data_IF_146480919342
#
_entry.id   IF_146480919342
#
_cell.length_a   1.000
_cell.length_b   1.000
_cell.length_c   1.000
_cell.angle_alpha   90.00
_cell.angle_beta   90.00
_cell.angle_gamma   90.00
#
_symmetry.space_group_name_H-M   'P 1'
#
loop_
_entity.id
_entity.type
_entity.pdbx_description
1 polymer ?
#
# COMPACT_ATOMS: atom_id res chain seq x y z
N UNK A 1 -22.00 -52.95 -18.05
CA UNK A 1 -22.39 -51.19 -16.57
C UNK A 1 -21.15 -50.48 -16.59
N UNK A 2 -21.62 -49.53 -17.41
CA UNK A 2 -20.87 -48.09 -17.55
C UNK A 2 -20.51 -47.26 -17.11
N UNK A 3 -20.03 -47.14 -16.29
CA UNK A 3 -19.58 -45.79 -14.96
C UNK A 3 -19.48 -44.36 -15.63
N UNK A 4 -20.27 -43.97 -15.98
CA UNK A 4 -20.39 -42.69 -16.38
C UNK A 4 -19.74 -41.66 -15.55
N UNK A 5 -18.71 -41.11 -15.55
CA UNK A 5 -17.63 -40.50 -14.83
C UNK A 5 -18.27 -38.70 -14.94
N UNK A 6 -18.93 -38.74 -13.80
CA UNK A 6 -19.16 -37.10 -14.13
C UNK A 6 -17.92 -36.55 -14.04
N UNK A 7 -17.56 -35.81 -14.91
CA UNK A 7 -17.02 -34.42 -15.46
C UNK A 7 -17.52 -33.65 -14.66
N UNK A 8 -17.04 -33.26 -13.25
CA UNK A 8 -17.67 -31.62 -12.46
C UNK A 8 -16.74 -30.76 -13.88
N UNK A 9 -17.32 -29.78 -14.17
CA UNK A 9 -16.80 -28.69 -14.92
C UNK A 9 -16.00 -27.83 -13.46
N UNK A 10 -14.87 -27.59 -13.51
CA UNK A 10 -13.71 -27.03 -12.91
C UNK A 10 -14.40 -25.54 -13.26
N UNK A 11 -15.38 -25.03 -12.29
CA UNK A 11 -15.36 -23.50 -13.16
C UNK A 11 -14.19 -23.03 -13.06
N UNK A 12 -13.50 -21.89 -14.09
CA UNK A 12 -12.83 -21.16 -14.27
C UNK A 12 -12.51 -20.44 -13.24
N UNK A 13 -11.63 -20.42 -11.95
CA UNK A 13 -11.67 -19.68 -10.75
C UNK A 13 -10.55 -18.76 -11.08
N UNK A 14 -10.35 -18.39 -12.03
CA UNK A 14 -8.77 -17.17 -12.71
C UNK A 14 -9.34 -15.92 -12.13
N UNK A 15 -8.59 -15.52 -11.75
CA UNK A 15 -8.80 -13.62 -11.58
C UNK A 15 -8.77 -13.20 -12.98
N UNK A 16 -9.67 -12.31 -13.47
CA UNK A 16 -10.22 -11.72 -14.83
C UNK A 16 -10.27 -10.28 -14.70
N UNK A 17 -9.96 -9.48 -15.59
CA UNK A 17 -10.22 -8.59 -15.72
C UNK A 17 -11.43 -8.59 -17.28
N UNK A 18 -11.98 -7.30 -17.62
CA UNK A 18 -12.78 -7.05 -18.85
C UNK A 18 -13.09 -5.58 -19.17
N UNK A 19 -12.69 -4.87 -19.71
CA UNK A 19 -13.63 -3.49 -19.79
C UNK A 19 -13.81 -3.52 -21.51
N UNK A 20 -14.74 -2.26 -21.44
CA UNK A 20 -15.01 -1.41 -22.68
C UNK A 20 -13.99 -0.85 -23.12
N UNK A 21 -13.02 -0.50 -22.20
CA UNK A 21 -11.58 0.32 -22.21
C UNK A 21 -10.53 -0.59 -22.47
N UNK A 22 -10.03 -0.86 -23.97
CA UNK A 22 -9.17 -1.68 -24.28
C UNK A 22 -7.76 -1.23 -23.54
N UNK A 23 -7.73 0.17 -23.45
CA UNK A 23 -5.84 0.46 -22.45
C UNK A 23 -6.07 -0.12 -20.92
N UNK A 24 -6.86 0.09 -20.47
CA UNK A 24 -7.19 -0.15 -18.67
C UNK A 24 -7.13 -1.86 -19.11
N UNK A 25 -7.60 -2.73 -19.96
CA UNK A 25 -7.50 -3.80 -20.04
C UNK A 25 -6.37 -4.59 -20.53
N UNK A 26 -5.59 -3.79 -21.36
CA UNK A 26 -4.58 -4.08 -21.92
C UNK A 26 -3.67 -3.92 -20.87
N UNK A 27 -3.25 -3.14 -20.45
CA UNK A 27 -2.45 -2.66 -18.92
C UNK A 27 -2.60 -3.56 -18.19
N UNK A 28 -3.93 -4.07 -17.19
CA UNK A 28 -3.94 -5.32 -16.53
C UNK A 28 -3.68 -6.15 -17.14
N UNK A 29 -4.03 -7.00 -18.30
CA UNK A 29 -3.08 -7.98 -18.63
C UNK A 29 -1.63 -8.22 -18.48
N UNK A 30 -1.19 -7.30 -19.47
CA UNK A 30 0.37 -6.88 -19.07
C UNK A 30 1.00 -6.79 -17.39
N UNK A 31 0.19 -6.58 -16.81
CA UNK A 31 0.54 -6.36 -15.42
C UNK A 31 0.28 -7.76 -14.90
N UNK A 32 -0.60 -8.75 -14.53
CA UNK A 32 -0.77 -9.98 -14.53
C UNK A 32 0.02 -10.68 -14.79
N UNK A 33 0.50 -10.69 -16.12
CA UNK A 33 1.52 -11.76 -16.40
C UNK A 33 2.75 -11.03 -16.28
N UNK A 34 3.57 -10.18 -15.94
CA UNK A 34 4.67 -9.74 -15.69
C UNK A 34 4.93 -10.10 -13.75
N UNK A 35 3.64 -9.53 -13.26
CA UNK A 35 3.73 -9.78 -11.50
C UNK A 35 3.75 -11.79 -11.28
N UNK A 36 2.77 -12.59 -11.92
CA UNK A 36 3.24 -13.70 -12.07
C UNK A 36 4.09 -14.27 -12.54
N UNK A 37 5.16 -14.03 -13.47
CA UNK A 37 6.56 -14.29 -13.67
C UNK A 37 7.22 -13.73 -12.51
N UNK A 38 7.09 -12.93 -11.70
CA UNK A 38 8.14 -12.71 -10.45
C UNK A 38 7.74 -13.78 -9.35
N UNK A 39 6.59 -14.81 -9.62
CA UNK A 39 5.98 -15.28 -8.24
C UNK A 39 7.21 -16.25 -8.63
N UNK A 40 7.09 -16.77 -7.09
CA UNK A 40 7.93 -18.60 -6.89
C UNK A 40 7.13 -19.08 -5.74
N UNK A 41 6.36 -20.13 -5.66
CA UNK A 41 5.75 -21.59 -5.29
C UNK A 41 6.19 -21.92 -4.07
N UNK A 42 7.65 -21.67 -3.27
CA UNK A 42 8.55 -22.39 -2.63
C UNK A 42 9.62 -23.48 -2.89
N UNK A 43 9.71 -23.79 -4.13
CA UNK A 43 11.16 -24.75 -4.42
C UNK A 43 12.07 -23.88 -4.35
N UNK A 44 12.76 -22.61 -3.72
CA UNK A 44 13.37 -21.65 -3.22
C UNK A 44 13.85 -21.80 -1.90
N UNK A 45 15.23 -21.93 -1.24
CA UNK A 45 15.24 -22.18 0.29
C UNK A 45 14.49 -21.10 1.33
N UNK A 46 14.19 -19.87 0.66
CA UNK A 46 13.37 -19.14 1.65
C UNK A 46 11.95 -19.39 1.41
N UNK A 47 10.88 -20.01 0.89
CA UNK A 47 10.00 -20.59 1.32
C UNK A 47 9.15 -19.50 -0.67
N UNK A 48 7.69 -19.47 -0.16
CA UNK A 48 7.26 -19.09 -1.02
C UNK A 48 7.53 -17.74 -1.25
N UNK A 49 7.80 -16.74 -2.21
CA UNK A 49 8.16 -15.43 -2.46
C UNK A 49 7.64 -14.95 -4.02
N UNK A 50 8.05 -13.92 -3.81
CA UNK A 50 8.27 -12.63 -5.69
C UNK A 50 9.15 -12.10 -5.48
N UNK A 51 9.65 -11.93 -6.35
CA UNK A 51 10.73 -10.69 -6.76
C UNK A 51 10.18 -9.41 -6.46
N UNK A 52 11.12 -8.85 -5.33
CA UNK A 52 10.81 -7.50 -4.72
C UNK A 52 12.17 -6.42 -4.80
N UNK A 53 12.97 -6.81 -5.69
CA UNK A 53 13.96 -5.83 -5.84
C UNK A 53 14.63 -5.34 -7.43
N UNK A 54 15.84 -4.75 -7.35
CA UNK A 54 16.76 -4.61 -8.54
C UNK A 54 16.72 -6.26 -9.52
N UNK A 55 15.59 -5.91 -10.86
CA UNK A 55 15.79 -7.28 -11.48
C UNK A 55 17.19 -8.40 -11.47
N UNK A 56 17.17 -9.42 -11.59
CA UNK A 56 18.26 -10.32 -11.71
C UNK A 56 19.30 -10.59 -10.09
N UNK A 57 18.44 -9.61 -8.99
CA UNK A 57 19.03 -9.93 -7.41
C UNK A 57 18.46 -11.45 -7.10
N UNK A 58 17.01 -11.75 -7.55
CA UNK A 58 16.62 -12.97 -6.87
C UNK A 58 16.69 -12.72 -5.51
N UNK A 59 15.51 -11.41 -5.27
CA UNK A 59 15.83 -11.21 -3.68
C UNK A 59 14.16 -10.05 -3.60
N UNK A 60 14.21 -10.07 -2.47
CA UNK A 60 13.16 -9.24 -2.09
C UNK A 60 13.34 -8.13 -1.17
N UNK A 61 13.51 -6.90 -1.01
CA UNK A 61 13.53 -5.72 -0.44
C UNK A 61 12.10 -5.27 0.75
N UNK A 62 12.56 -4.69 1.84
CA UNK A 62 11.76 -4.74 2.55
C UNK A 62 10.67 -3.41 2.15
N UNK A 63 11.06 -2.09 1.36
CA UNK A 63 10.26 -1.04 0.82
C UNK A 63 9.27 -2.00 -0.66
N UNK A 64 10.26 -2.85 -1.17
CA UNK A 64 9.26 -2.66 -2.23
C UNK A 64 8.23 -4.08 -2.34
N UNK A 65 8.99 -5.01 -1.39
CA UNK A 65 7.72 -5.91 -0.54
C UNK A 65 6.39 -5.37 0.02
N UNK A 66 6.65 -4.38 0.78
CA UNK A 66 5.99 -3.31 1.34
C UNK A 66 4.76 -2.73 0.72
N UNK A 67 5.12 -2.43 -0.42
CA UNK A 67 4.14 -1.45 -1.56
C UNK A 67 3.92 -2.28 -2.40
N UNK A 68 4.42 -3.57 -2.77
CA UNK A 68 3.92 -4.47 -3.66
C UNK A 68 2.51 -5.37 -3.56
N UNK A 69 2.78 -5.18 -1.28
CA UNK A 69 1.90 -6.50 -0.81
C UNK A 69 0.50 -6.53 -1.67
N UNK A 70 -0.20 -5.26 -1.62
CA UNK A 70 -1.60 -5.66 -2.18
C UNK A 70 -1.80 -5.56 -3.35
N UNK A 71 -1.24 -5.64 -4.36
CA UNK A 71 -1.54 -6.11 -5.54
C UNK A 71 -1.25 -7.32 -5.79
N UNK A 72 -0.13 -7.71 -4.97
CA UNK A 72 0.14 -9.55 -4.93
C UNK A 72 -0.95 -9.72 -3.88
N UNK A 73 -1.61 -9.34 -3.32
CA UNK A 73 -2.72 -9.96 -3.01
C UNK A 73 -4.26 -10.45 -3.68
N UNK A 74 -3.72 -9.44 -4.78
CA UNK A 74 -4.93 -9.08 -5.70
C UNK A 74 -4.73 -10.09 -6.66
N UNK A 75 -3.72 -11.01 -6.82
CA UNK A 75 -3.35 -12.19 -7.52
C UNK A 75 -3.53 -13.08 -6.70
N UNK A 76 -4.08 -13.16 -5.67
CA UNK A 76 -3.47 -14.38 -4.66
C UNK A 76 -2.48 -14.90 -4.11
N UNK A 77 -1.55 -13.59 -4.37
CA UNK A 77 -0.21 -14.36 -3.78
C UNK A 77 -0.09 -14.53 -2.43
N UNK A 78 -1.10 -14.84 -1.77
CA UNK A 78 -1.09 -14.45 -0.30
C UNK A 78 -0.15 -15.07 0.88
N UNK A 79 0.82 -16.72 0.36
CA UNK A 79 1.38 -17.26 0.83
C UNK A 79 3.02 -16.25 0.31
N UNK A 80 2.65 -16.44 -0.42
CA UNK A 80 4.31 -15.05 -0.81
C UNK A 80 4.33 -13.97 0.07
N UNK A 81 3.29 -13.18 0.48
CA UNK A 81 3.35 -11.60 0.94
C UNK A 81 3.26 -12.43 2.61
N UNK A 82 2.58 -13.44 2.88
CA UNK A 82 3.01 -13.98 4.85
C UNK A 82 4.11 -14.16 4.75
N UNK A 83 5.08 -14.93 3.99
CA UNK A 83 6.38 -15.77 4.37
C UNK A 83 7.39 -14.50 4.13
N UNK A 84 7.25 -13.61 2.95
CA UNK A 84 8.10 -12.63 3.04
C UNK A 84 8.15 -11.51 4.36
N UNK A 85 6.89 -11.26 4.71
CA UNK A 85 7.12 -9.95 6.25
C UNK A 85 6.97 -11.15 7.19
N UNK A 86 6.77 -12.09 7.75
CA UNK A 86 7.49 -13.14 8.12
C UNK A 86 8.68 -13.27 8.46
N UNK A 87 9.87 -13.62 7.27
CA UNK A 87 10.84 -12.99 6.91
C UNK A 87 11.82 -11.70 7.67
N UNK A 88 10.88 -10.83 7.18
CA UNK A 88 11.43 -9.29 7.81
C UNK A 88 11.37 -9.52 9.28
N UNK A 89 10.55 -9.34 9.78
CA UNK A 89 10.02 -9.63 11.22
C UNK A 89 10.77 -10.47 12.68
N UNK A 90 11.00 -12.03 11.83
CA UNK A 90 12.24 -12.45 12.71
C UNK A 90 13.13 -12.00 12.67
N UNK A 91 13.80 -10.90 11.36
CA UNK A 91 15.52 -10.70 11.56
C UNK A 91 15.39 -9.69 12.52
N UNK A 92 14.75 -9.01 12.82
CA UNK A 92 14.77 -7.71 13.65
C UNK A 92 15.95 -8.27 15.09
N UNK A 93 16.84 -7.29 15.53
CA UNK A 93 17.61 -7.25 16.66
C UNK A 93 18.93 -6.25 17.13
N UNK A 94 19.14 -6.77 18.29
CA UNK A 94 19.62 -5.33 18.78
C UNK A 94 20.95 -5.75 18.23
N UNK A 95 21.63 -6.23 17.85
CA UNK A 95 23.11 -6.59 17.29
C UNK A 95 23.09 -5.61 15.57
N UNK A 96 21.80 -5.03 14.94
CA UNK A 96 21.56 -4.52 13.99
C UNK A 96 20.90 -3.05 14.34
N UNK A 97 20.77 -2.86 15.41
CA UNK A 97 20.33 -1.75 16.47
C UNK A 97 18.37 -1.61 16.07
N UNK A 98 18.30 -3.20 15.96
CA UNK A 98 17.00 -2.70 15.90
C UNK A 98 16.82 -2.83 14.57
N UNK A 99 17.45 -2.39 13.43
CA UNK A 99 17.12 -3.14 12.23
C UNK A 99 16.98 -4.67 11.87
N UNK A 100 16.64 -4.53 10.53
CA UNK A 100 16.08 -6.45 10.12
C UNK A 100 17.08 -6.14 9.21
N UNK A 101 16.85 -7.25 7.94
CA UNK A 101 17.78 -7.11 6.54
C UNK A 101 17.24 -6.54 5.51
N UNK A 102 17.37 -5.79 5.50
CA UNK A 102 16.64 -4.63 4.04
C UNK A 102 16.39 -5.86 2.86
N UNK A 103 17.41 -6.48 2.35
CA UNK A 103 17.09 -7.24 1.53
C UNK A 103 17.10 -9.08 1.50
N UNK A 104 16.56 -9.80 1.44
CA UNK A 104 16.81 -11.60 1.66
C UNK A 104 16.41 -11.79 0.19
N UNK A 105 17.96 -12.55 -0.18
CA UNK A 105 17.71 -13.68 -1.22
C UNK A 105 16.66 -15.05 -1.51
N UNK A 106 16.43 -15.72 -2.54
CA UNK A 106 16.23 -16.62 -2.66
C UNK A 106 16.83 -17.84 -1.90
N UNK A 107 18.12 -17.87 -1.55
CA UNK A 107 18.32 -18.88 -0.62
C UNK A 107 18.06 -18.38 0.98
N UNK A 108 17.77 -17.61 1.63
CA UNK A 108 16.97 -17.20 2.88
C UNK A 108 18.14 -17.03 3.32
N UNK A 109 19.85 -15.92 2.70
CA UNK A 109 20.28 -14.87 3.15
C UNK A 109 20.08 -13.53 3.14
N UNK A 110 20.68 -12.55 3.97
CA UNK A 110 20.58 -11.06 3.86
C UNK A 110 21.62 -10.98 2.27
N UNK A 111 20.83 -10.27 1.45
CA UNK A 111 21.38 -10.02 0.30
C UNK A 111 22.90 -9.89 0.21
N UNK A 112 23.99 -10.09 -0.57
CA UNK A 112 25.47 -9.90 -0.32
C UNK A 112 25.33 -8.38 -1.02
N UNK A 113 24.83 -7.73 -1.48
CA UNK A 113 25.09 -6.39 -2.20
C UNK A 113 24.90 -5.65 -1.20
N UNK A 114 23.77 -5.61 -0.24
CA UNK A 114 23.41 -4.94 1.13
C UNK A 114 23.72 -5.38 2.10
N UNK A 115 24.78 -5.97 2.54
CA UNK A 115 24.86 -6.50 3.63
C UNK A 115 26.23 -7.23 3.71
N UNK A 116 27.01 -7.41 4.96
CA UNK A 116 28.59 -7.42 5.32
C UNK A 116 28.32 -8.57 6.56
N UNK A 117 27.80 -7.52 7.69
CA UNK A 117 27.69 -7.82 8.74
C UNK A 117 26.69 -7.18 9.88
N UNK A 118 26.38 -7.57 10.72
CA UNK A 118 25.26 -6.95 11.62
C UNK A 118 25.59 -5.20 11.95
N UNK A 119 26.99 -4.67 11.68
CA UNK A 119 27.47 -3.53 12.01
C UNK A 119 28.02 -2.97 10.63
N UNK A 120 27.76 -3.57 9.11
CA UNK A 120 27.94 -3.48 8.01
C UNK A 120 26.79 -3.50 6.55
N UNK A 121 25.95 -2.72 6.67
CA UNK A 121 24.87 -2.70 6.12
C UNK A 121 23.91 -1.86 5.85
N UNK A 122 23.52 -1.97 3.83
CA UNK A 122 22.02 -0.89 3.84
C UNK A 122 20.93 -0.74 4.66
N UNK A 123 20.81 0.75 4.88
CA UNK A 123 19.02 0.13 5.95
C UNK A 123 18.45 2.13 5.45
N UNK A 124 17.49 1.50 4.96
CA UNK A 124 16.55 2.88 5.42
C UNK A 124 15.59 2.58 6.44
N UNK A 125 15.75 4.08 7.52
CA UNK A 125 14.87 4.12 8.38
C UNK A 125 13.56 3.48 8.55
N UNK A 126 12.64 4.05 6.85
CA UNK A 126 11.56 3.83 6.89
C UNK A 126 10.69 2.54 6.52
N UNK A 127 11.74 1.24 6.79
CA UNK A 127 11.70 0.51 6.27
C UNK A 127 10.84 -0.43 7.57
N UNK A 128 11.11 -0.23 9.02
CA UNK A 128 9.94 -0.89 9.70
C UNK A 128 8.61 -0.62 9.97
N UNK A 129 8.40 0.49 9.27
CA UNK A 129 7.10 0.85 9.77
C UNK A 129 6.54 0.97 8.36
N UNK A 130 7.47 0.75 6.99
CA UNK A 130 6.24 -0.01 5.71
C UNK A 130 5.92 -1.31 6.04
N UNK A 131 7.15 -1.93 6.92
CA UNK A 131 6.20 -3.58 6.85
C UNK A 131 5.20 -3.57 8.01
N UNK A 132 5.28 -2.64 8.86
CA UNK A 132 3.79 -2.89 10.11
C UNK A 132 3.09 -2.04 9.05
N UNK A 133 2.98 -1.35 8.12
CA UNK A 133 1.65 -1.03 7.31
C UNK A 133 1.68 -1.52 6.49
N UNK A 134 2.41 -2.11 5.97
CA UNK A 134 2.18 -3.72 4.90
C UNK A 134 0.98 -4.87 5.46
N UNK A 135 1.68 -5.22 6.48
CA UNK A 135 0.85 -6.09 7.88
C UNK A 135 -0.61 -5.72 7.96
N UNK A 136 -0.97 -4.51 8.50
CA UNK A 136 -2.07 -3.68 8.43
C UNK A 136 -2.35 -4.26 7.05
N UNK A 137 -2.62 -4.01 6.44
CA UNK A 137 -3.13 -3.81 5.14
C UNK A 137 -3.73 -5.08 4.36
N UNK A 138 -2.64 -5.60 4.42
CA UNK A 138 -3.04 -7.59 4.41
C UNK A 138 -3.92 -7.93 5.30
N UNK A 139 -3.67 -7.58 6.82
CA UNK A 139 -4.96 -8.05 7.39
C UNK A 139 -6.05 -7.43 6.83
N UNK A 140 -6.49 -6.24 6.61
CA UNK A 140 -7.14 -5.47 6.14
C UNK A 140 -7.96 -6.30 4.91
N UNK A 141 -7.25 -6.46 3.81
CA UNK A 141 -7.69 -7.69 2.79
C UNK A 141 -7.86 -8.71 3.29
N UNK A 142 -7.43 -9.74 3.68
CA UNK A 142 -7.48 -11.23 3.99
C UNK A 142 -8.39 -11.54 4.96
N UNK A 143 -8.36 -10.99 6.23
CA UNK A 143 -8.57 -11.10 7.25
C UNK A 143 -7.94 -12.14 8.08
N UNK A 144 -6.34 -12.40 7.78
CA UNK A 144 -5.61 -13.25 8.17
C UNK A 144 -5.32 -12.68 9.86
N UNK A 145 -5.74 -13.41 10.73
CA UNK A 145 -5.55 -12.61 12.12
C UNK A 145 -4.09 -13.12 12.39
N UNK A 146 -3.14 -14.03 11.98
CA UNK A 146 -1.51 -14.30 11.87
C UNK A 146 -0.96 -12.99 11.83
N UNK A 147 -1.59 -11.88 10.45
CA UNK A 147 -0.73 -10.65 11.13
C UNK A 147 -0.91 -9.69 12.36
N UNK A 148 -2.22 -10.36 12.84
CA UNK A 148 -2.08 -9.10 14.43
C UNK A 148 -1.84 -9.84 15.55
N UNK A 149 -1.59 -11.38 15.37
CA UNK A 149 -1.38 -12.35 16.76
C UNK A 149 -0.13 -13.21 16.71
N UNK A 150 0.51 -13.33 15.56
CA UNK A 150 1.96 -13.92 15.84
C UNK A 150 3.15 -13.76 16.14
N UNK A 151 3.44 -14.21 17.13
CA UNK A 151 4.50 -13.91 18.15
C UNK A 151 5.93 -13.34 17.35
N UNK A 152 5.81 -13.77 16.65
CA UNK A 152 7.31 -12.86 15.56
C UNK A 152 6.80 -11.44 14.43
N UNK A 153 5.76 -11.12 14.39
CA UNK A 153 5.11 -9.90 14.11
C UNK A 153 4.34 -9.25 15.49
N UNK A 154 4.06 -9.42 16.52
CA UNK A 154 4.46 -8.65 17.68
C UNK A 154 5.21 -8.64 18.31
N UNK A 155 6.63 -9.19 18.05
CA UNK A 155 7.43 -8.54 18.92
C UNK A 155 8.21 -7.98 17.69
N UNK A 156 8.08 -7.92 16.65
CA UNK A 156 8.91 -6.79 15.54
C UNK A 156 8.09 -5.44 15.56
N UNK A 157 6.56 -5.55 15.90
CA UNK A 157 5.96 -4.53 15.85
C UNK A 157 6.55 -3.53 16.79
N UNK A 158 6.15 -4.15 18.88
CA UNK A 158 6.80 -3.51 19.85
C UNK A 158 8.11 -3.02 19.36
N UNK A 159 9.58 -4.04 19.11
CA UNK A 159 10.37 -3.30 19.06
C UNK A 159 11.19 -2.13 17.93
N UNK A 160 10.28 -2.52 16.59
CA UNK A 160 9.93 -1.11 15.84
C UNK A 160 9.72 0.51 16.38
N UNK A 161 8.47 0.29 17.46
CA UNK A 161 7.78 1.26 17.76
C UNK A 161 8.72 2.21 18.89
N UNK A 162 9.38 0.84 19.44
CA UNK A 162 9.71 1.65 20.74
C UNK A 162 11.98 1.63 20.54
N UNK A 163 11.91 0.65 20.60
CA UNK A 163 13.99 0.45 20.92
C UNK A 163 14.50 0.63 20.26
N UNK A 164 13.80 0.39 18.23
CA UNK A 164 14.09 1.18 16.97
C UNK A 164 14.26 2.58 17.06
N UNK A 165 13.05 3.22 18.12
CA UNK A 165 12.80 4.65 17.52
C UNK A 165 13.44 5.22 18.94
N UNK A 166 14.10 4.68 19.59
CA UNK A 166 15.09 5.56 20.62
C UNK A 166 16.26 5.18 20.34
N UNK A 167 16.87 3.82 19.56
CA UNK A 167 18.28 3.64 19.20
C UNK A 167 18.41 5.06 18.46
N UNK A 168 17.68 4.87 17.10
CA UNK A 168 18.18 5.92 16.00
C UNK A 168 17.78 7.43 16.14
N UNK A 169 17.13 7.66 17.49
CA UNK A 169 16.69 9.02 17.43
C UNK A 169 15.56 9.61 16.83
N UNK A 170 14.55 8.61 16.77
CA UNK A 170 13.28 8.82 15.55
C UNK A 170 12.43 9.16 16.09
N UNK A 171 11.88 9.90 17.39
CA UNK A 171 10.90 10.81 18.44
C UNK A 171 10.39 11.97 17.07
N UNK A 172 9.16 12.39 17.07
CA UNK A 172 9.04 13.57 16.75
C UNK A 172 9.81 14.71 16.71
N UNK A 173 9.64 14.78 18.09
CA UNK A 173 10.52 16.02 18.50
C UNK A 173 12.22 16.12 18.09
N UNK A 174 12.96 15.09 17.84
CA UNK A 174 13.79 14.46 17.62
C UNK A 174 14.43 15.29 16.31
N UNK A 175 13.06 15.15 15.07
CA UNK A 175 13.61 15.16 13.54
C UNK A 175 13.99 16.06 13.28
N UNK A 176 14.31 17.31 13.57
CA UNK A 176 14.92 18.45 13.09
C UNK A 176 16.46 18.29 14.33
N UNK A 177 16.40 17.83 15.21
CA UNK A 177 18.14 17.82 16.04
C UNK A 177 18.62 16.60 16.23
N UNK A 178 18.20 15.33 15.59
CA UNK A 178 18.98 14.11 15.50
C UNK A 178 20.82 14.25 15.41
N UNK A 179 20.87 13.90 16.93
CA UNK A 179 22.58 13.64 16.59
C UNK A 179 23.17 12.12 15.73
N UNK A 180 22.85 11.24 16.30
CA UNK A 180 22.75 10.18 15.44
C UNK A 180 22.73 10.25 14.16
N UNK A 181 23.81 10.10 13.16
CA UNK A 181 24.08 10.07 11.67
C UNK A 181 24.17 9.02 11.12
N UNK A 182 23.65 9.01 10.21
CA UNK A 182 23.78 7.84 8.77
C UNK A 182 25.28 6.99 9.22
N UNK A 183 25.23 6.47 9.11
CA UNK A 183 26.70 5.20 9.13
C UNK A 183 27.00 4.92 7.74
N UNK A 184 28.04 5.56 7.32
CA UNK A 184 28.56 5.41 6.01
C UNK A 184 30.31 5.20 5.89
N UNK A 185 30.55 4.08 5.29
CA UNK A 185 31.83 3.84 4.85
C UNK A 185 32.38 5.11 4.21
N UNK A 186 33.38 5.82 3.85
CA UNK A 186 33.82 6.48 3.41
C UNK A 186 34.56 6.04 2.08
N UNK A 187 33.87 6.78 0.76
CA UNK A 187 34.88 6.50 -0.40
C UNK A 187 34.30 5.34 -1.21
N UNK A 188 33.24 4.75 -0.60
CA UNK A 188 31.93 4.01 -1.67
C UNK A 188 30.97 4.56 -1.85
N UNK A 189 30.43 4.13 -3.03
CA UNK A 189 29.65 4.47 -4.15
C UNK A 189 28.04 4.32 -3.26
N UNK A 190 28.07 3.27 -2.88
CA UNK A 190 27.07 2.82 -1.91
C UNK A 190 27.33 2.40 -1.10
N UNK A 191 28.27 2.71 -0.30
CA UNK A 191 28.88 1.78 1.46
C UNK A 191 28.07 1.74 2.19
N UNK A 192 27.74 0.48 2.37
CA UNK A 192 27.14 -0.07 3.53
C UNK A 192 26.00 1.35 4.39
N UNK A 193 25.17 1.37 4.33
CA UNK A 193 25.19 2.58 4.91
C UNK A 193 23.35 3.09 5.21
N UNK A 194 23.13 2.11 7.10
CA UNK A 194 22.23 2.39 7.31
C UNK A 194 22.16 3.50 8.61
N UNK A 195 20.72 3.75 8.48
CA UNK A 195 20.19 4.78 9.00
C UNK A 195 20.10 5.87 8.07
N UNK A 196 19.84 5.39 6.99
CA UNK A 196 19.57 6.88 5.94
C UNK A 196 17.58 6.83 6.09
N UNK A 197 17.52 8.21 6.82
CA UNK A 197 16.04 8.87 7.19
C UNK A 197 15.27 9.21 5.85
N UNK A 198 15.30 8.05 4.61
CA UNK A 198 14.41 8.70 3.50
C UNK A 198 14.63 7.29 2.78
N UNK A 199 13.53 7.13 1.69
CA UNK A 199 13.74 6.37 0.52
C UNK A 199 14.73 6.58 -0.54
N UNK A 200 14.63 8.06 -0.59
CA UNK A 200 15.60 8.81 -1.34
C UNK A 200 17.40 8.29 -1.13
N UNK A 201 17.85 7.68 -1.90
CA UNK A 201 19.17 6.94 -1.51
C UNK A 201 20.63 7.80 -1.78
N UNK A 202 20.13 8.74 -2.15
CA UNK A 202 21.03 9.52 -2.67
C UNK A 202 21.95 10.43 -1.64
N UNK A 203 22.29 10.46 -0.52
CA UNK A 203 22.67 10.10 0.94
C UNK A 203 23.81 11.25 0.79
N UNK A 204 23.58 12.74 1.11
CA UNK A 204 24.24 13.67 1.68
C UNK A 204 24.44 13.40 3.44
N UNK A 205 24.66 14.34 3.82
CA UNK A 205 24.60 15.47 5.40
C UNK A 205 23.00 15.19 5.72
N UNK A 206 21.98 14.37 5.03
CA UNK A 206 20.83 14.69 5.85
C UNK A 206 20.23 14.07 7.34
N UNK A 207 19.59 14.89 7.68
CA UNK A 207 19.31 14.71 8.75
C UNK A 207 17.38 13.75 9.25
N UNK A 208 16.93 14.19 8.36
CA UNK A 208 15.74 13.77 8.37
C UNK A 208 15.61 14.52 7.19
N UNK A 209 13.96 13.29 6.74
CA UNK A 209 13.22 13.52 5.93
C UNK A 209 11.69 13.74 6.01
N UNK A 210 10.59 14.12 4.92
CA UNK A 210 9.29 14.36 5.51
C UNK A 210 8.77 12.82 4.85
N UNK A 211 9.03 11.87 4.04
CA UNK A 211 8.70 10.63 3.94
C UNK A 211 8.99 9.50 4.96
N UNK A 212 9.90 10.10 5.60
CA UNK A 212 10.68 9.04 7.08
C UNK A 212 9.56 9.75 7.70
N UNK A 213 8.91 10.51 7.98
CA UNK A 213 8.07 11.09 8.99
C UNK A 213 6.64 10.90 8.62
N UNK A 214 6.51 10.66 6.97
CA UNK A 214 4.89 10.26 6.44
C UNK A 214 5.24 8.58 6.88
N UNK A 215 5.83 7.82 6.62
CA UNK A 215 6.12 6.87 7.15
C UNK A 215 5.81 5.78 8.72
N UNK A 216 6.90 6.72 9.59
CA UNK A 216 6.42 6.52 11.09
C UNK A 216 5.16 7.09 11.44
N UNK A 217 4.63 7.68 10.82
CA UNK A 217 3.41 8.07 11.25
C UNK A 217 2.62 6.73 10.47
N UNK A 218 2.54 6.51 9.41
CA UNK A 218 1.88 5.37 8.89
C UNK A 218 1.69 4.04 9.65
N UNK A 219 3.23 3.60 10.51
CA UNK A 219 3.74 2.35 10.79
C UNK A 219 3.10 2.60 12.41
N UNK A 220 3.06 4.04 12.92
CA UNK A 220 2.03 4.48 14.39
C UNK A 220 0.99 4.10 14.37
N UNK A 221 0.23 4.57 13.28
CA UNK A 221 -1.38 4.45 13.00
C UNK A 221 -1.48 2.61 12.58
N UNK A 222 -1.10 2.18 11.64
CA UNK A 222 -1.09 0.63 12.02
C UNK A 222 -0.96 -0.17 12.90
N UNK A 223 -0.33 0.55 13.83
CA UNK A 223 0.22 -0.61 14.88
C UNK A 223 -0.96 0.00 16.12
N UNK A 224 -1.39 1.50 16.65
CA UNK A 224 -2.33 1.44 17.17
C UNK A 224 -3.60 0.91 16.64
N UNK A 225 -3.97 0.47 15.16
CA UNK A 225 -5.05 -0.43 14.86
C UNK A 225 -4.99 -1.97 15.38
N UNK A 226 -3.43 -2.23 15.29
CA UNK A 226 -3.38 -3.95 15.28
C UNK A 226 -3.68 -3.94 16.79
N UNK A 227 -3.03 -3.09 17.80
CA UNK A 227 -3.55 -3.11 18.61
C UNK A 227 -5.04 -3.06 19.18
N UNK A 228 -5.69 -2.29 18.69
CA UNK A 228 -7.03 -2.08 18.84
C UNK A 228 -8.06 -3.39 18.18
N UNK A 229 -7.47 -4.45 17.58
CA UNK A 229 -7.94 -5.45 17.25
C UNK A 229 -7.79 -6.32 17.95
N UNK A 230 -7.10 -6.45 19.10
CA UNK A 230 -6.16 -7.28 19.59
C UNK A 230 -6.48 -7.10 20.98
N UNK A 231 -7.87 -5.87 21.02
CA UNK A 231 -8.18 -5.72 22.68
C UNK A 231 -7.14 -4.88 24.01
N UNK A 232 -5.93 -4.47 23.14
CA UNK A 232 -4.79 -3.91 24.03
C UNK A 232 -5.22 -2.23 23.80
N UNK A 233 -6.47 -1.69 24.39
CA UNK A 233 -6.63 -0.35 24.29
C UNK A 233 -6.14 0.71 24.77
N UNK A 234 -5.09 0.35 25.89
CA UNK A 234 -3.95 1.10 26.29
C UNK A 234 -2.88 1.64 25.07
N UNK A 235 -2.15 0.22 24.76
CA UNK A 235 -1.07 0.72 23.28
C UNK A 235 -1.95 0.90 22.83
N UNK A 236 -2.86 0.99 22.22
CA UNK A 236 -3.35 1.62 21.22
C UNK A 236 -3.75 2.93 20.87
N UNK A 237 -3.73 3.73 22.37
CA UNK A 237 -4.51 5.05 22.56
C UNK A 237 -2.71 5.78 22.45
N UNK A 238 -1.84 4.94 22.51
CA UNK A 238 -0.30 5.34 22.83
C UNK A 238 0.28 5.56 21.63
N UNK A 239 0.42 4.59 20.81
CA UNK A 239 0.07 4.14 19.08
C UNK A 239 -0.19 5.68 18.77
N UNK A 240 -1.61 5.71 18.76
CA UNK A 240 -2.13 6.74 17.90
C UNK A 240 -1.48 8.15 18.48
N UNK A 241 -1.32 7.89 19.59
CA UNK A 241 -0.66 9.68 19.64
C UNK A 241 0.49 10.03 19.42
N UNK A 242 1.13 8.76 19.21
CA UNK A 242 2.64 8.94 18.45
C UNK A 242 2.72 9.15 17.48
N UNK A 243 1.67 8.60 16.48
CA UNK A 243 1.54 8.70 15.15
C UNK A 243 0.80 10.23 15.16
N UNK A 244 0.26 10.58 15.76
CA UNK A 244 -0.59 12.19 15.63
C UNK A 244 0.34 13.08 15.47
N UNK A 245 1.78 12.84 17.07
CA UNK A 245 2.83 13.97 16.69
C UNK A 245 3.79 14.03 15.70
N UNK A 246 3.81 12.91 15.07
CA UNK A 246 4.45 12.78 13.66
C UNK A 246 4.19 13.75 12.40
N UNK A 247 2.45 13.64 12.65
CA UNK A 247 1.57 14.10 11.82
C UNK A 247 1.95 16.16 12.06
N UNK A 248 1.62 16.27 13.54
CA UNK A 248 2.02 17.60 13.63
C UNK A 248 2.86 18.01 13.53
N UNK A 249 4.28 17.27 13.83
CA UNK A 249 5.83 17.41 13.26
C UNK A 249 5.60 17.77 12.11
N UNK A 250 5.38 17.60 11.13
CA UNK A 250 5.26 17.44 9.62
C UNK A 250 4.15 18.64 9.85
N UNK A 251 3.58 19.27 9.98
CA UNK A 251 2.08 20.22 9.61
C UNK A 251 3.16 21.74 10.26
N UNK A 252 3.80 21.35 11.27
CA UNK A 252 4.25 22.79 11.67
C UNK A 252 5.81 23.23 11.42
N UNK A 253 6.77 22.38 10.79
CA UNK A 253 8.03 22.64 10.66
C UNK A 253 8.22 22.53 9.28
N UNK A 254 7.13 21.49 8.70
CA UNK A 254 8.05 20.69 6.71
C UNK A 254 6.76 21.93 6.00
N UNK A 255 6.11 22.19 6.47
CA UNK A 255 4.82 23.20 5.36
C UNK A 255 5.43 24.67 5.67
N UNK A 256 5.14 25.30 3.60
CA UNK A 256 5.96 25.96 3.38
C UNK A 256 5.02 27.02 3.00
N UNK A 257 4.36 27.70 3.48
CA UNK A 257 3.85 28.90 3.30
C UNK A 257 4.01 29.48 2.16
N UNK A 258 5.21 29.66 1.61
CA UNK A 258 5.67 30.19 0.30
C UNK A 258 5.31 29.48 -0.57
N UNK A 259 5.58 28.07 -0.81
CA UNK A 259 5.55 26.92 -1.87
C UNK A 259 4.38 26.63 -1.41
N UNK A 260 3.07 26.51 -0.55
CA UNK A 260 2.12 26.00 -0.56
C UNK A 260 2.26 24.52 -0.55
N UNK A 261 2.94 23.74 -0.16
CA UNK A 261 3.65 22.24 -0.26
C UNK A 261 4.33 21.74 0.48
N UNK A 262 5.06 21.39 1.16
CA UNK A 262 5.91 20.25 2.23
C UNK A 262 7.17 20.51 1.69
N UNK A 263 8.37 20.87 2.28
CA UNK A 263 9.89 20.60 2.29
C UNK A 263 9.67 19.05 2.34
N UNK A 264 11.11 18.67 1.24
CA UNK A 264 11.18 17.07 1.31
C UNK A 264 12.68 16.56 1.90
N UNK A 265 13.61 17.03 2.33
CA UNK A 265 14.66 17.25 3.12
C UNK A 265 15.36 18.23 3.79
N UNK A 266 15.51 17.40 5.59
CA UNK A 266 16.45 18.52 6.85
C UNK A 266 18.00 17.90 6.37
N UNK A 267 18.91 18.98 6.51
CA UNK A 267 20.28 18.59 6.07
C UNK A 267 20.98 18.75 7.31
N UNK A 268 22.01 18.17 7.66
CA UNK A 268 22.96 18.22 9.41
C UNK A 268 23.33 19.87 9.30
N UNK A 269 23.43 20.84 8.07
CA UNK A 269 23.56 22.25 7.81
C UNK A 269 22.04 23.04 8.87
N UNK A 270 20.97 22.57 8.45
CA UNK A 270 20.26 23.25 9.19
C UNK A 270 19.57 23.92 8.33
N UNK A 271 19.19 23.32 7.23
CA UNK A 271 18.74 23.93 5.58
C UNK A 271 17.66 22.75 5.24
N UNK A 272 16.61 23.24 4.88
CA UNK A 272 15.71 22.17 3.90
C UNK A 272 16.13 22.36 2.53
N UNK A 273 15.39 21.50 1.91
CA UNK A 273 15.82 21.03 0.36
C UNK A 273 14.18 20.47 -0.14
N UNK A 274 14.10 20.04 -1.41
CA UNK A 274 13.29 19.90 -2.20
C UNK A 274 13.53 18.60 -2.96
N UNK A 275 12.80 17.52 -3.18
CA UNK A 275 13.09 16.30 -3.48
C UNK A 275 12.16 15.57 -3.89
N UNK A 276 11.99 13.87 -4.28
CA UNK A 276 11.43 12.87 -5.07
C UNK A 276 10.44 12.49 -3.46
N UNK A 277 10.37 12.45 -2.33
CA UNK A 277 10.01 12.12 -0.93
C UNK A 277 8.49 12.36 -0.49
N UNK A 278 7.94 13.46 -1.09
CA UNK A 278 6.23 13.33 -0.44
C UNK A 278 5.56 12.54 -1.12
N UNK A 279 5.92 11.65 -2.04
CA UNK A 279 4.79 10.09 -2.81
C UNK A 279 4.33 9.75 -1.22
N UNK A 280 5.56 9.46 -0.16
CA UNK A 280 5.21 8.79 0.77
C UNK A 280 4.42 9.58 1.91
N UNK A 281 4.90 11.16 2.21
CA UNK A 281 3.76 11.47 3.15
C UNK A 281 1.87 11.32 2.53
N UNK A 282 1.65 11.03 1.24
CA UNK A 282 0.64 10.78 0.75
C UNK A 282 0.36 9.40 0.82
N UNK A 283 1.00 8.67 0.62
CA UNK A 283 1.04 7.46 0.42
C UNK A 283 0.89 6.69 2.20
N UNK A 284 0.91 7.24 3.10
CA UNK A 284 0.91 6.85 4.54
C UNK A 284 0.04 7.76 4.82
N UNK A 285 -1.04 8.60 4.23
CA UNK A 285 -2.06 9.81 4.90
C UNK A 285 -1.75 10.64 5.71
N UNK A 286 -0.39 11.24 5.49
CA UNK A 286 -0.07 12.08 7.28
C UNK A 286 -0.40 13.23 6.82
N UNK A 287 -1.32 13.45 5.92
CA UNK A 287 -1.60 14.88 5.72
C UNK A 287 -3.07 14.95 5.90
N UNK A 288 -3.99 15.93 6.53
CA UNK A 288 -5.71 15.66 6.73
C UNK A 288 -6.16 16.37 6.17
N UNK A 289 -5.31 17.83 6.09
CA UNK A 289 -5.87 19.01 5.54
C UNK A 289 -5.93 19.38 4.05
N UNK A 290 -7.21 19.20 3.10
CA UNK A 290 -7.75 19.58 1.92
C UNK A 290 -6.89 20.15 0.96
N UNK A 291 -6.39 21.60 1.58
CA UNK A 291 -5.80 22.51 1.13
C UNK A 291 -4.12 21.94 1.31
N UNK A 292 -3.62 21.37 2.36
CA UNK A 292 -2.25 20.75 1.94
C UNK A 292 -1.91 19.96 1.12
N UNK A 293 -2.85 18.96 1.49
CA UNK A 293 -3.06 17.50 0.12
C UNK A 293 -2.88 18.36 -1.05
N UNK A 294 -3.97 19.29 -1.51
CA UNK A 294 -4.01 19.65 -2.87
C UNK A 294 -2.68 20.32 -3.36
N UNK A 295 -1.45 21.44 -2.47
CA UNK A 295 -0.68 22.03 -2.32
C UNK A 295 0.75 20.85 -2.76
N UNK A 296 0.80 19.62 -2.23
CA UNK A 296 1.48 18.84 -2.32
C UNK A 296 1.72 18.06 -3.07
N UNK A 297 0.13 17.32 -4.33
CA UNK A 297 0.12 16.70 -5.34
C UNK A 297 0.29 18.19 -6.24
N UNK A 298 -0.06 19.21 -5.95
CA UNK A 298 0.09 20.24 -7.83
C UNK A 298 1.62 20.27 -7.35
N UNK A 299 2.46 20.24 -6.41
CA UNK A 299 4.52 20.32 -6.17
C UNK A 299 4.46 18.86 -7.31
N UNK A 300 4.32 17.75 -6.40
CA UNK A 300 4.53 16.58 -7.36
C UNK A 300 4.37 16.80 -8.57
N UNK A 301 3.07 17.04 -9.36
CA UNK A 301 2.54 16.95 -10.74
C UNK A 301 3.58 18.08 -11.86
N UNK A 302 4.05 19.25 -11.25
CA UNK A 302 4.91 20.30 -11.74
C UNK A 302 6.32 19.37 -12.04
N UNK A 303 6.86 18.38 -11.11
CA UNK A 303 7.90 17.51 -11.39
C UNK A 303 8.27 17.29 -12.78
N UNK A 304 9.36 17.08 -13.89
CA UNK A 304 8.88 16.50 -14.80
C UNK A 304 10.00 15.16 -14.50
N UNK A 305 10.38 15.08 -13.74
CA UNK A 305 11.32 14.12 -13.72
C UNK A 305 11.07 13.10 -12.27
N UNK A 306 10.76 11.84 -12.57
CA UNK A 306 10.35 11.00 -11.03
C UNK A 306 11.13 9.68 -12.05
N UNK A 307 11.31 8.78 -10.99
CA UNK A 307 11.72 7.42 -11.14
C UNK A 307 10.35 6.27 -11.62
N UNK A 308 10.77 5.45 -11.87
CA UNK A 308 10.38 4.62 -12.79
C UNK A 308 9.31 3.86 -11.14
N UNK A 309 9.70 3.96 -9.92
CA UNK A 309 9.09 3.60 -8.69
C UNK A 309 8.03 4.18 -8.02
N UNK A 310 8.41 5.65 -8.09
CA UNK A 310 7.52 6.83 -7.89
C UNK A 310 5.92 6.73 -8.78
N UNK A 311 6.42 6.34 -10.01
CA UNK A 311 5.23 6.49 -11.05
C UNK A 311 4.59 5.34 -11.01
N UNK A 312 5.09 4.24 -10.11
CA UNK A 312 4.07 2.74 -10.08
C UNK A 312 3.48 2.95 -8.86
N UNK A 313 3.36 4.18 -7.58
CA UNK A 313 2.72 4.35 -6.91
C UNK A 313 1.55 5.35 -7.07
N UNK A 314 1.34 6.63 -8.13
CA UNK A 314 1.08 7.71 -8.75
C UNK A 314 -0.60 6.89 -8.58
N UNK A 315 -0.94 6.10 -9.76
CA UNK A 315 -2.22 5.64 -9.88
C UNK A 315 -3.00 5.56 -8.52
N UNK A 316 -2.57 4.62 -7.75
CA UNK A 316 -3.48 4.74 -6.00
C UNK A 316 -3.25 5.81 -5.53
N UNK A 317 -2.69 6.71 -5.98
CA UNK A 317 -2.26 7.86 -4.81
C UNK A 317 -3.54 8.99 -5.64
N UNK A 318 -3.16 9.05 -6.74
CA UNK A 318 -4.08 10.22 -7.58
C UNK A 318 -5.27 9.82 -7.80
N UNK A 319 -6.17 8.41 -7.85
CA UNK A 319 -7.61 8.16 -7.73
C UNK A 319 -7.63 8.49 -6.13
N UNK A 320 -7.20 8.09 -4.93
CA UNK A 320 -7.25 8.12 -3.83
C UNK A 320 -7.70 9.78 -3.28
N UNK A 321 -7.13 11.06 -3.79
CA UNK A 321 -6.89 12.07 -3.68
C UNK A 321 -7.66 12.59 -5.22
N UNK A 322 -8.67 12.25 -5.66
CA UNK A 322 -9.52 12.26 -6.74
C UNK A 322 -9.83 13.17 -8.41
N UNK A 323 -7.92 12.66 -8.31
CA UNK A 323 -6.98 12.92 -9.44
C UNK A 323 -7.16 11.79 -10.46
N UNK A 324 -8.15 11.54 -10.59
CA UNK A 324 -8.75 10.27 -11.34
C UNK A 324 -8.29 10.26 -13.20
N UNK A 325 -7.85 11.50 -13.70
CA UNK A 325 -7.74 11.63 -15.50
C UNK A 325 -6.18 11.34 -14.91
N UNK A 326 -5.20 11.87 -14.15
CA UNK A 326 -3.93 11.51 -14.08
C UNK A 326 -3.66 10.07 -13.60
N UNK A 327 -3.84 9.90 -12.75
CA UNK A 327 -3.78 8.29 -12.75
C UNK A 327 -4.43 7.44 -13.70
N UNK A 328 -5.05 7.33 -14.48
CA UNK A 328 -5.82 6.97 -15.97
C UNK A 328 -4.33 7.21 -16.69
N UNK A 329 -3.76 8.19 -16.59
CA UNK A 329 -2.78 8.75 -17.82
C UNK A 329 -1.89 7.92 -17.56
N UNK A 330 -1.45 7.83 -16.09
CA UNK A 330 -0.31 7.11 -16.14
C UNK A 330 -0.50 5.35 -16.26
N UNK A 331 -2.06 4.58 -16.18
CA UNK A 331 -2.04 3.30 -16.55
C UNK A 331 -1.94 3.06 -17.68
N UNK A 332 -2.38 4.10 -18.65
CA UNK A 332 -2.18 4.02 -19.92
C UNK A 332 -0.80 3.45 -20.65
N UNK A 333 0.25 4.56 -20.16
CA UNK A 333 0.95 5.27 -20.69
C UNK A 333 2.51 4.30 -20.26
N UNK A 334 2.03 3.72 -19.16
CA UNK A 334 2.93 2.50 -18.16
C UNK A 334 3.90 1.32 -19.31
N UNK A 335 2.90 0.82 -20.17
CA UNK A 335 3.37 -0.21 -20.74
C UNK A 335 4.69 0.09 -21.44
N UNK A 336 4.66 1.60 -21.75
CA UNK A 336 5.89 2.35 -22.88
C UNK A 336 6.81 2.82 -22.59
N UNK A 337 6.83 2.65 -20.87
CA UNK A 337 7.98 3.15 -20.03
C UNK A 337 9.15 2.53 -20.01
N UNK A 338 10.54 3.13 -19.98
CA UNK A 338 11.33 2.34 -20.05
C UNK A 338 11.80 2.17 -18.43
N UNK A 339 12.07 0.97 -18.13
CA UNK A 339 12.53 0.34 -17.26
C UNK A 339 11.28 -0.24 -16.05
N UNK A 340 9.58 -0.61 -17.01
CA UNK A 340 8.21 -0.99 -16.54
C UNK A 340 8.89 -2.67 -16.33
N UNK A 341 9.44 -3.15 -16.16
CA UNK A 341 10.29 -4.21 -15.89
C UNK A 341 10.59 -4.62 -14.36
N UNK A 342 11.13 -3.30 -13.64
CA UNK A 342 10.73 -3.21 -11.85
C UNK A 342 9.36 -4.12 -12.01
N UNK A 343 9.81 -4.91 -10.98
CA UNK A 343 8.32 -5.77 -10.19
C UNK A 343 7.41 -4.94 -9.89
N UNK A 344 7.88 -4.07 -9.16
CA UNK A 344 6.91 -2.43 -8.45
C UNK A 344 5.92 -2.23 -9.54
N UNK A 345 6.31 -1.98 -10.61
CA UNK A 345 5.51 -1.47 -11.80
C UNK A 345 4.31 -2.36 -11.89
N UNK A 346 4.27 -3.69 -11.94
CA UNK A 346 2.82 -4.32 -12.31
C UNK A 346 2.74 -4.43 -11.27
N UNK A 347 2.88 -5.15 -10.09
CA UNK A 347 2.06 -4.48 -8.65
C UNK A 347 1.41 -3.33 -8.51
N UNK A 348 2.10 -2.33 -8.70
CA UNK A 348 1.31 -1.33 -8.67
C UNK A 348 0.26 -0.35 -9.61
N UNK A 349 0.78 -0.91 -10.79
CA UNK A 349 -0.52 -0.78 -12.37
C UNK A 349 -1.89 -1.81 -11.43
N UNK A 350 -1.27 -2.98 -11.08
CA UNK A 350 -3.02 -4.02 -10.32
C UNK A 350 -3.17 -3.21 -9.25
N UNK A 351 -2.92 -2.61 -8.38
CA UNK A 351 -3.61 -2.14 -7.02
C UNK A 351 -4.38 -0.98 -7.67
N UNK A 352 -3.43 0.24 -8.27
CA UNK A 352 -3.68 1.61 -9.00
C UNK A 352 -5.37 1.24 -10.26
N UNK A 353 -5.30 0.06 -10.83
CA UNK A 353 -6.71 -0.37 -11.09
C UNK A 353 -7.67 -0.94 -10.45
N UNK A 354 -7.57 -1.73 -9.57
CA UNK A 354 -8.21 -2.42 -8.53
C UNK A 354 -8.99 -1.68 -7.36
N UNK A 355 -7.45 -1.05 -6.62
CA UNK A 355 -8.14 -0.15 -5.46
C UNK A 355 -8.07 0.99 -6.14
N UNK A 356 -7.91 1.79 -6.83
CA UNK A 356 -8.37 3.12 -7.31
C UNK A 356 -9.29 3.36 -8.49
N UNK A 357 -9.20 2.66 -9.67
CA UNK A 357 -10.04 2.91 -10.83
C UNK A 357 -11.34 2.52 -10.48
N UNK A 358 -11.69 0.96 -9.92
CA UNK A 358 -12.54 0.42 -9.39
C UNK A 358 -13.02 0.60 -8.21
N UNK A 359 -12.09 1.16 -7.23
CA UNK A 359 -12.12 1.33 -5.73
C UNK A 359 -12.48 0.50 -5.06
N UNK A 360 -12.42 -0.59 -5.10
CA UNK A 360 -12.69 -1.68 -4.03
C UNK A 360 -11.45 -2.07 -2.91
N UNK A 361 -11.72 -1.51 -1.92
CA UNK A 361 -11.72 -1.92 -0.50
C UNK A 361 -12.00 -2.43 0.75
N UNK A 362 -11.37 -3.69 0.29
CA UNK A 362 -11.86 -4.63 1.28
C UNK A 362 -11.26 -4.27 3.12
N UNK A 363 -12.09 -4.67 3.42
CA UNK A 363 -11.73 -3.87 5.54
C UNK A 363 -12.04 -5.05 6.73
N UNK A 364 -11.31 -6.19 6.81
CA UNK A 364 -12.03 -6.59 7.91
C UNK A 364 -12.12 -6.64 8.79
N UNK A 365 -11.36 -5.61 9.78
CA UNK A 365 -11.44 -4.89 10.87
C UNK A 365 -13.02 -4.36 11.12
N UNK A 366 -13.76 -3.58 9.91
CA UNK A 366 -15.18 -3.21 9.55
C UNK A 366 -16.13 -4.74 9.50
N UNK A 367 -15.62 -5.87 8.88
CA UNK A 367 -16.25 -6.76 8.32
C UNK A 367 -16.62 -5.88 6.86
N UNK A 368 -16.57 -5.18 6.15
CA UNK A 368 -17.16 -4.60 4.91
C UNK A 368 -15.95 -4.51 3.78
N UNK A 369 -16.67 -4.59 2.49
CA UNK A 369 -16.19 -4.26 1.51
C UNK A 369 -16.56 -3.47 0.19
N UNK A 370 -15.66 -1.80 0.14
CA UNK A 370 -16.18 -1.08 -0.35
C UNK A 370 -15.97 -0.50 -2.03
N UNK A 371 -16.77 -0.42 -2.57
CA UNK A 371 -16.93 -0.33 -3.63
C UNK A 371 -17.27 1.52 -4.23
N UNK A 372 -16.25 1.94 -4.91
CA UNK A 372 -16.38 3.57 -4.95
C UNK A 372 -15.40 3.70 -6.48
N UNK A 373 -16.51 3.34 -7.86
CA UNK A 373 -16.25 4.05 -8.77
C UNK A 373 -15.36 5.06 -9.48
N UNK A 374 -14.34 5.35 -10.07
CA UNK A 374 -13.35 6.17 -10.98
C UNK A 374 -12.84 6.41 -12.24
N UNK A 375 -13.82 5.68 -12.93
CA UNK A 375 -13.71 5.49 -14.71
C UNK A 375 -13.57 6.60 -15.29
N UNK A 376 -12.55 7.04 -16.14
CA UNK A 376 -12.60 8.09 -16.97
C UNK A 376 -13.24 7.75 -18.17
N UNK A 377 -14.22 8.60 -18.52
CA UNK A 377 -14.85 8.34 -19.88
C UNK A 377 -16.17 7.26 -19.86
N UNK A 378 -17.10 6.93 -20.49
CA UNK A 378 -18.07 6.46 -21.10
C UNK A 378 -17.92 4.74 -20.82
N UNK A 379 -17.21 4.45 -19.42
CA UNK A 379 -16.52 2.81 -19.89
C UNK A 379 -17.52 1.43 -18.92
N UNK A 380 -17.61 0.79 -19.05
CA UNK A 380 -17.89 -0.39 -18.04
C UNK A 380 -16.36 -1.59 -17.41
N UNK A 381 -16.60 -1.75 -16.23
CA UNK A 381 -15.32 -2.35 -16.01
C UNK A 381 -15.95 -3.24 -14.83
N UNK A 382 -15.44 -4.83 -15.32
CA UNK A 382 -15.46 -6.04 -14.80
C UNK A 382 -13.96 -6.81 -14.10
N UNK A 383 -14.58 -7.02 -12.98
CA UNK A 383 -13.58 -7.83 -12.69
C UNK A 383 -14.04 -9.05 -11.40
N UNK A 384 -13.53 -10.45 -12.12
CA UNK A 384 -14.31 -11.55 -11.99
C UNK A 384 -13.54 -12.24 -10.71
N UNK A 385 -13.59 -13.75 -9.89
CA UNK A 385 -12.69 -13.73 -9.18
C UNK A 385 -11.72 -13.14 -8.17
N UNK A 386 -12.51 -12.07 -7.83
CA UNK A 386 -11.06 -11.25 -6.74
C UNK A 386 -10.71 -12.45 -5.86
N UNK A 387 -9.33 -12.51 -5.15
CA UNK A 387 -9.80 -12.74 -4.31
C UNK A 387 -9.72 -11.92 -3.00
N UNK A 388 -10.69 -12.26 -2.07
CA UNK A 388 -10.69 -11.24 -0.69
C UNK A 388 -11.17 -12.17 0.51
N UNK A 389 -10.87 -11.84 1.36
CA UNK A 389 -11.13 -12.81 3.17
C UNK A 389 -10.84 -14.27 2.47
N UNK A 390 -11.62 -14.93 2.86
CA UNK A 390 -11.40 -16.39 2.53
C UNK A 390 -12.27 -16.82 1.48
N UNK A 391 -12.23 -16.41 0.04
CA UNK A 391 -13.06 -16.33 -1.11
C UNK A 391 -13.10 -15.62 -2.05
N UNK A 392 -13.81 -15.53 -3.39
CA UNK A 392 -14.05 -14.91 -3.95
C UNK A 392 -14.75 -13.99 -4.38
N UNK A 393 -14.61 -12.36 -5.19
CA UNK A 393 -16.02 -11.44 -5.26
C UNK A 393 -15.85 -11.55 -6.68
N UNK A 394 -16.74 -11.09 -6.91
CA UNK A 394 -16.72 -10.16 -8.29
C UNK A 394 -17.65 -8.80 -8.29
N UNK A 395 -16.97 -7.96 -9.09
CA UNK A 395 -17.45 -6.70 -9.02
C UNK A 395 -17.70 -5.99 -10.96
N UNK A 396 -18.80 -5.47 -10.49
CA UNK A 396 -18.74 -5.05 -12.26
C UNK A 396 -18.93 -2.90 -12.10
N UNK A 397 -18.73 -2.20 -13.00
CA UNK A 397 -19.20 -1.34 -12.99
C UNK A 397 -19.32 -0.64 -14.17
N UNK A 398 -20.74 -0.53 -14.20
CA UNK A 398 -21.34 0.11 -15.72
C UNK A 398 -21.36 1.61 -15.85
N UNK A 399 -20.76 1.90 -14.71
CA UNK A 399 -20.42 3.29 -15.07
C UNK A 399 -20.25 3.75 -13.47
N UNK A 400 -19.92 5.52 -13.13
CA UNK A 400 -19.43 6.03 -11.99
C UNK A 400 -20.52 5.93 -11.48
N UNK A 401 -22.12 5.69 -11.48
CA UNK A 401 -23.35 5.72 -10.29
C UNK A 401 -23.65 4.47 -10.45
N UNK A 402 -22.85 2.89 -11.37
CA UNK A 402 -23.65 1.75 -11.45
C UNK A 402 -22.86 0.86 -10.61
N UNK A 403 -23.23 -0.01 -10.35
CA UNK A 403 -22.21 -1.03 -9.71
C UNK A 403 -23.11 -2.27 -9.29
N UNK A 404 -22.39 -3.80 -9.64
CA UNK A 404 -22.86 -4.55 -9.09
C UNK A 404 -22.15 -5.59 -8.23
N UNK A 405 -22.16 -6.50 -7.54
CA UNK A 405 -21.10 -6.88 -6.72
C UNK A 405 -22.12 -8.49 -6.46
N UNK A 406 -21.07 -9.38 -6.59
CA UNK A 406 -21.31 -10.86 -6.64
C UNK A 406 -20.29 -11.29 -5.44
N UNK A 407 -21.07 -11.86 -3.98
CA UNK A 407 -20.44 -12.54 -2.67
C UNK A 407 -19.71 -14.10 -3.16
N UNK A 408 -19.11 -14.70 -4.12
CA UNK A 408 -18.84 -16.04 -4.33
C UNK A 408 -17.83 -16.79 -2.24
N UNK A 409 -17.87 -15.94 -1.91
CA UNK A 409 -17.06 -16.40 -0.43
C UNK A 409 -17.98 -17.89 0.24
N UNK A 410 -17.40 -18.09 1.40
CA UNK A 410 -18.10 -19.18 2.42
C UNK A 410 -19.31 -18.07 3.58
N UNK A 411 -19.14 -16.84 3.18
CA UNK A 411 -20.05 -16.53 4.23
C UNK A 411 -20.41 -15.26 3.92
N UNK A 412 -21.75 -14.75 4.59
CA UNK A 412 -22.28 -13.47 4.19
C UNK A 412 -21.40 -12.10 4.05
N UNK A 413 -21.04 -11.27 3.86
CA UNK A 413 -20.22 -9.97 3.79
C UNK A 413 -21.03 -8.76 3.13
N UNK A 414 -21.01 -7.71 3.67
CA UNK A 414 -21.72 -6.28 3.98
C UNK A 414 -20.90 -5.29 2.64
N UNK A 415 -21.66 -5.32 1.86
CA UNK A 415 -21.13 -4.42 0.50
C UNK A 415 -21.59 -2.99 0.91
N UNK A 416 -20.45 -2.18 0.87
CA UNK A 416 -20.71 -0.70 0.50
C UNK A 416 -20.60 -0.01 -0.80
N UNK A 417 -21.94 -0.17 -1.24
CA UNK A 417 -21.64 0.42 -2.63
C UNK A 417 -21.78 1.96 -2.66
N UNK A 418 -20.68 2.79 -2.97
CA UNK A 418 -20.24 4.27 -2.65
C UNK A 418 -20.05 4.68 -4.02
N UNK A 419 -20.87 6.16 -4.43
CA UNK A 419 -20.59 6.79 -4.93
C UNK A 419 -20.34 8.48 -4.74
N UNK A 420 -19.54 8.79 -6.13
CA UNK A 420 -19.33 10.57 -5.35
C UNK A 420 -20.36 11.12 -6.55
N UNK A 421 -20.85 12.03 -5.09
CA UNK A 421 -22.16 13.26 -5.27
C UNK A 421 -22.82 13.36 -3.84
N UNK A 422 -23.83 13.60 -4.50
CA UNK A 422 -24.84 13.82 -3.33
C UNK A 422 -26.35 13.47 -3.83
N UNK A 423 -26.29 11.91 -3.61
CA UNK A 423 -27.82 11.65 -3.68
C UNK A 423 -28.39 11.49 -2.15
N UNK A 424 -29.81 11.69 -2.41
CA UNK A 424 -30.74 11.48 -1.26
C UNK A 424 -30.68 10.44 -1.53
N UNK A 425 -31.09 9.20 -2.33
CA UNK A 425 -31.49 8.24 -2.43
C UNK A 425 -30.33 7.02 -3.10
N UNK A 426 -30.04 5.67 -3.47
CA UNK A 426 -29.51 5.05 -3.96
C UNK A 426 -30.48 3.44 -4.17
N UNK A 427 -30.45 3.49 -5.30
CA UNK A 427 -31.51 2.05 -5.67
C UNK A 427 -30.90 0.53 -5.76
N UNK A 428 -31.18 0.03 -4.65
CA UNK A 428 -30.62 -1.58 -4.50
C UNK A 428 -31.88 -2.21 -5.39
N UNK A 429 -31.19 -2.93 -6.76
CA UNK A 429 -31.87 -4.14 -7.37
C UNK A 429 -33.55 -3.16 -7.42
N UNK A 430 -33.92 -1.91 -8.12
CA UNK A 430 -34.50 -1.63 -7.67
C UNK A 430 -35.43 -0.87 -7.07
N UNK A 431 -35.27 -0.73 -5.57
CA UNK A 431 -35.71 -0.24 -4.66
C UNK A 431 -35.37 0.48 -4.42
N UNK A 432 -35.93 2.02 -4.03
CA UNK A 432 -35.33 3.07 -2.94
C UNK A 432 -34.64 2.69 -1.97
N UNK A 433 -33.48 3.10 -1.55
CA UNK A 433 -32.86 3.18 -0.18
C UNK A 433 -32.45 4.60 0.37
N UNK A 434 -33.06 5.09 1.29
CA UNK A 434 -32.20 6.45 1.81
C UNK A 434 -30.54 6.24 1.68
N UNK A 435 -29.57 7.10 0.73
CA UNK A 435 -28.25 7.21 1.11
C UNK A 435 -27.59 7.67 2.43
N UNK A 436 -26.59 6.93 2.69
CA UNK A 436 -25.91 7.63 3.81
C UNK A 436 -24.61 8.53 3.74
N UNK A 437 -24.08 9.05 3.87
CA UNK A 437 -23.10 10.04 3.13
C UNK A 437 -21.72 10.42 3.95
N UNK A 438 -20.81 10.52 3.61
CA UNK A 438 -19.64 10.84 3.98
C UNK A 438 -19.01 11.82 3.41
N UNK A 439 -17.42 12.35 3.57
CA UNK A 439 -16.74 12.91 3.17
C UNK A 439 -15.40 12.34 2.63
N UNK A 440 -14.73 12.36 1.12
CA UNK A 440 -13.62 12.06 1.25
C UNK A 440 -12.00 13.10 1.71
N UNK A 441 -11.01 13.06 1.82
CA UNK A 441 -9.93 12.86 2.12
C UNK A 441 -9.62 15.02 1.47
N UNK A 442 -10.60 14.85 0.54
CA UNK A 442 -9.84 16.16 -0.61
C UNK A 442 -11.67 17.07 -0.26
N UNK A 443 -12.33 16.40 0.72
CA UNK A 443 -14.03 17.19 1.19
C UNK A 443 -15.40 17.16 0.07
N UNK A 444 -14.74 16.03 -0.91
CA UNK A 444 -15.68 15.63 -1.68
C UNK A 444 -16.58 14.56 -1.04
N UNK A 445 -18.12 15.35 -1.22
CA UNK A 445 -19.43 13.87 -0.76
C UNK A 445 -19.53 12.56 -1.45
N UNK A 446 -19.51 11.85 -0.93
CA UNK A 446 -19.38 10.27 -1.20
C UNK A 446 -21.06 9.99 -0.87
N UNK A 447 -21.84 9.61 -1.75
CA UNK A 447 -22.97 8.93 -0.95
C UNK A 447 -23.12 7.38 -1.43
N UNK A 448 -23.41 7.04 -0.34
CA UNK A 448 -23.51 5.12 0.11
C UNK A 448 -24.88 4.14 0.64
N UNK A 449 -24.85 2.93 0.31
CA UNK A 449 -26.06 2.29 1.01
C UNK A 449 -24.67 1.20 1.76
N UNK A 450 -25.60 -0.14 2.69
CA UNK A 450 -24.74 -1.08 3.07
C UNK A 450 -25.44 -2.20 2.50
N UNK A 451 -24.92 -3.33 2.10
CA UNK A 451 -26.07 -4.12 1.16
C UNK A 451 -25.90 -5.58 1.69
N UNK A 452 -25.93 -6.40 2.79
CA UNK A 452 -25.73 -7.99 3.61
C UNK A 452 -25.58 -8.83 2.21
N UNK A 453 -25.09 -9.17 1.64
CA UNK A 453 -24.72 -10.26 0.10
C UNK A 453 -24.85 -11.46 0.28
N UNK A 454 -25.58 -12.17 0.60
CA UNK A 454 -25.39 -13.95 0.76
C UNK A 454 -24.32 -14.66 0.22
N UNK A 455 -23.90 -15.85 0.26
CA UNK A 455 -23.22 -16.59 -0.61
C UNK A 455 -23.98 -16.95 -1.84
N UNK A 456 -23.08 -16.70 -2.84
CA UNK A 456 -23.56 -16.93 -4.18
C UNK A 456 -24.94 -15.51 -4.94
N UNK A 457 -24.86 -14.82 -3.95
CA UNK A 457 -26.14 -14.07 -4.28
C UNK A 457 -25.18 -12.77 -4.81
N UNK A 458 -25.80 -12.14 -5.69
CA UNK A 458 -25.37 -10.54 -6.28
C UNK A 458 -26.93 -9.90 -5.70
N UNK A 459 -26.17 -8.31 -6.36
CA UNK A 459 -27.15 -7.16 -6.11
C UNK A 459 -26.13 -6.09 -6.84
N UNK A 460 -27.56 -5.28 -7.47
CA UNK A 460 -26.64 -3.97 -8.38
C UNK A 460 -27.53 -2.53 -7.70
N UNK A 461 -26.60 -1.75 -7.59
CA UNK A 461 -26.79 -0.55 -6.91
C UNK A 461 -26.44 0.26 -7.97
N UNK A 462 -27.86 1.67 -7.81
CA UNK A 462 -27.66 2.55 -8.84
C UNK A 462 -27.90 4.12 -8.00
N UNK A 463 -26.98 4.90 -8.25
CA UNK A 463 -27.29 6.82 -7.75
C UNK A 463 -27.56 7.41 -8.72
N UNK A 464 -28.65 8.25 -8.59
CA UNK A 464 -29.24 9.19 -9.68
C UNK A 464 -30.66 8.82 -10.61
N UNK A 465 -31.13 7.85 -10.03
CA UNK A 465 -32.36 7.77 -10.70
C UNK A 465 -33.67 7.85 -9.72
#
# INVERSE_FOLDING_TARGET
MFGACLLSSCSDQTLKLSSSDKSIEATFAWAQGMAQSYAHEGEDPVGPWYEAALPERYAFCMRDASHQSIGAEILGLSAQNFNMMQKFASNISESKDWCTYWEIDKWNNPCKADYVSDNDFWYNLNANFDVIDACWRLYEWTGDQRYLANEEFRRFYDLSCNEYVESWELKPEQMLTRSRKVNRKDGERFGLCRGIPSYVESVGDMNSSADFIGTAYGGFAAYSKILEQCDEMEGSALAAEKAEAYRQHLDKYWWSEEEQAYHTFWWNNGTFSDGEGLTHVLWFHAVNAPSRIRGTVEKMMKRKEWNIENISYFPALWYRYGYSREAYEILCNIVHAERKEYPEVSFGMIEGIVCGCMGIQPSASSGKIVTLPQIVGEHWIQIDNLPVYDGLISVRHDSNTCSSFTNKTGHKKTWQAAFYGDYEHITVDGKQHQALKRQDAMGKTISYVEVTVGKGQSFRCEAGC
#
